data_IF_666531522284
#
_entry.id   IF_666531522284
#
_cell.length_a   1.000
_cell.length_b   1.000
_cell.length_c   1.000
_cell.angle_alpha   90.00
_cell.angle_beta   90.00
_cell.angle_gamma   90.00
#
_symmetry.space_group_name_H-M   'P 1'
#
loop_
_entity.id
_entity.type
_entity.pdbx_description
1 polymer ?
#
# COMPACT_ATOMS: atom_id res chain seq x y z
N UNK A 1 -7.58 -0.27 -4.78
CA UNK A 1 -6.71 1.11 -4.34
C UNK A 1 -6.77 2.04 -6.07
N UNK A 2 -5.62 1.45 -6.81
CA UNK A 2 -5.23 2.16 -7.64
C UNK A 2 -6.39 3.07 -8.65
N UNK A 3 -7.58 2.16 -8.90
CA UNK A 3 -8.77 2.29 -9.90
C UNK A 3 -9.80 3.72 -8.90
N UNK A 4 -9.55 3.52 -7.27
CA UNK A 4 -10.35 4.83 -6.69
C UNK A 4 -9.22 6.11 -6.60
N UNK A 5 -8.48 5.62 -7.08
CA UNK A 5 -7.23 7.03 -6.76
C UNK A 5 -7.22 7.37 -8.16
N UNK A 6 -7.18 6.81 -9.08
CA UNK A 6 -7.45 7.00 -10.74
C UNK A 6 -8.73 8.18 -10.87
N UNK A 7 -10.32 7.85 -10.02
CA UNK A 7 -10.98 8.67 -9.94
C UNK A 7 -11.21 9.20 -9.43
N UNK A 8 -10.36 9.54 -8.30
CA UNK A 8 -10.52 11.04 -7.30
C UNK A 8 -9.36 12.07 -8.19
N UNK A 9 -8.32 11.45 -8.53
CA UNK A 9 -7.46 12.37 -9.47
C UNK A 9 -8.72 13.14 -10.71
N UNK A 10 -9.56 12.48 -11.03
CA UNK A 10 -10.38 12.62 -12.47
C UNK A 10 -11.33 13.66 -11.86
N UNK A 11 -11.82 13.46 -10.96
CA UNK A 11 -13.20 13.72 -10.54
C UNK A 11 -13.11 14.52 -9.10
N UNK A 12 -12.29 14.51 -8.51
CA UNK A 12 -12.38 15.04 -6.74
C UNK A 12 -11.89 16.63 -7.30
N UNK A 13 -12.44 17.10 -6.29
CA UNK A 13 -11.74 18.54 -6.29
C UNK A 13 -10.03 18.48 -5.93
N UNK A 14 -9.82 19.72 -5.32
CA UNK A 14 -8.71 19.65 -4.65
C UNK A 14 -7.96 19.21 -3.44
N UNK A 15 -7.24 17.89 -3.62
CA UNK A 15 -6.64 17.43 -2.52
C UNK A 15 -5.25 17.36 -2.14
N UNK A 16 -4.77 17.10 -1.13
CA UNK A 16 -4.06 17.01 -0.91
C UNK A 16 -2.97 15.09 -0.62
N UNK A 17 -3.79 14.53 -0.01
CA UNK A 17 -3.66 13.02 0.84
C UNK A 17 -4.57 12.41 0.36
N UNK A 18 -4.49 10.87 -0.48
CA UNK A 18 -5.51 9.93 -0.72
C UNK A 18 -4.99 9.19 0.92
N UNK A 19 -6.35 8.79 1.44
CA UNK A 19 -6.15 7.85 2.09
C UNK A 19 -7.00 6.68 2.27
N UNK A 20 -6.40 5.30 2.74
CA UNK A 20 -7.51 4.27 2.29
C UNK A 20 -7.99 3.29 3.53
N UNK A 21 -8.92 3.48 3.63
CA UNK A 21 -9.90 3.20 4.92
C UNK A 21 -10.62 1.83 4.45
N UNK A 22 -11.09 1.15 5.72
CA UNK A 22 -12.02 0.14 5.70
C UNK A 22 -13.38 0.36 6.28
N UNK A 23 -14.31 -0.80 6.50
CA UNK A 23 -15.36 -0.61 7.06
C UNK A 23 -15.46 -0.34 8.79
N UNK A 24 -13.84 -1.02 9.06
CA UNK A 24 -13.16 -1.85 10.68
C UNK A 24 -12.55 -0.42 11.06
N UNK A 25 -12.31 0.37 10.66
CA UNK A 25 -11.39 1.70 10.50
C UNK A 25 -11.85 2.77 11.56
N UNK A 26 -11.92 3.42 12.61
CA UNK A 26 -12.01 4.21 13.11
C UNK A 26 -10.81 5.71 13.27
N UNK A 27 -11.57 7.06 13.84
CA UNK A 27 -10.63 7.92 13.69
C UNK A 27 -10.25 8.11 15.43
N UNK A 28 -8.89 7.81 15.40
CA UNK A 28 -8.77 8.58 16.89
C UNK A 28 -8.19 9.78 17.07
N UNK A 29 -8.80 10.39 16.39
CA UNK A 29 -8.10 12.45 16.22
C UNK A 29 -9.45 12.93 16.48
N UNK A 30 -9.66 14.43 16.02
CA UNK A 30 -10.85 15.26 15.63
C UNK A 30 -9.83 15.05 14.25
N UNK A 31 -11.47 15.74 13.49
CA UNK A 31 -11.47 16.18 11.82
C UNK A 31 -10.22 17.48 12.63
N UNK A 32 -10.23 18.25 13.13
CA UNK A 32 -10.06 20.06 13.48
C UNK A 32 -8.46 19.68 13.71
N UNK A 33 -8.36 18.88 14.63
CA UNK A 33 -6.76 18.37 15.04
C UNK A 33 -6.08 17.96 13.40
N UNK A 34 -6.80 16.90 13.12
CA UNK A 34 -6.00 16.47 11.71
C UNK A 34 -5.61 17.25 10.90
N UNK A 35 -6.37 18.27 10.48
CA UNK A 35 -6.43 19.17 9.36
C UNK A 35 -5.57 20.30 10.02
N UNK A 36 -5.57 20.53 11.33
CA UNK A 36 -4.38 21.26 11.87
C UNK A 36 -2.39 21.19 11.60
N UNK A 37 -2.68 19.76 12.49
CA UNK A 37 -1.19 19.16 11.95
C UNK A 37 -1.21 19.13 10.69
N UNK A 38 -1.65 18.58 9.49
CA UNK A 38 -1.88 18.51 8.57
C UNK A 38 -0.82 19.56 7.51
N UNK A 39 -1.33 20.76 7.86
CA UNK A 39 -1.93 22.36 7.25
C UNK A 39 0.11 22.43 7.45
N UNK A 40 0.53 21.73 8.64
CA UNK A 40 1.94 22.29 8.99
C UNK A 40 2.57 21.30 8.48
N UNK A 41 2.45 20.34 7.73
CA UNK A 41 2.81 19.24 7.11
C UNK A 41 3.40 19.76 5.29
N UNK A 42 4.73 19.43 4.53
CA UNK A 42 4.82 19.41 3.71
C UNK A 42 3.93 18.43 2.67
N UNK A 43 3.19 18.76 1.77
CA UNK A 43 1.93 17.90 0.94
C UNK A 43 2.31 17.00 -0.02
N UNK A 44 3.68 16.92 0.42
CA UNK A 44 4.49 15.96 -0.75
C UNK A 44 4.67 14.86 0.00
N UNK A 45 4.59 14.77 1.02
CA UNK A 45 5.19 13.50 1.94
C UNK A 45 3.43 12.31 2.15
N UNK A 46 4.40 11.41 2.29
CA UNK A 46 4.13 9.61 2.21
C UNK A 46 4.19 9.18 2.85
N UNK A 47 3.01 8.92 3.90
CA UNK A 47 2.79 8.01 5.23
C UNK A 47 2.72 6.78 5.00
N UNK A 48 4.17 5.61 4.81
CA UNK A 48 3.60 4.38 5.02
C UNK A 48 5.02 3.58 6.07
N UNK A 49 4.16 3.07 6.76
CA UNK A 49 4.95 1.47 7.52
C UNK A 49 5.71 1.15 6.14
N UNK A 50 7.36 0.54 6.22
CA UNK A 50 7.74 0.38 5.24
C UNK A 50 9.15 -0.27 6.03
N UNK A 51 9.37 -1.76 4.92
CA UNK A 51 10.90 -2.43 5.57
C UNK A 51 11.66 -3.35 4.08
N UNK A 52 12.35 -3.03 4.01
CA UNK A 52 13.08 -3.69 2.67
C UNK A 52 13.69 -5.14 3.00
N UNK A 53 13.43 -5.46 4.51
CA UNK A 53 13.90 -6.73 5.33
C UNK A 53 12.21 -7.53 4.54
N UNK A 54 12.34 -8.27 3.85
CA UNK A 54 11.27 -8.81 3.43
C UNK A 54 11.01 -10.18 3.94
N UNK A 55 11.59 -10.89 4.55
CA UNK A 55 12.74 -12.06 5.35
C UNK A 55 11.33 -13.27 4.59
N UNK A 56 10.65 -14.25 5.54
CA UNK A 56 9.90 -15.16 4.97
C UNK A 56 9.28 -14.53 3.74
N UNK A 57 8.70 -13.67 3.52
CA UNK A 57 7.59 -13.30 2.72
C UNK A 57 8.31 -13.31 1.11
N UNK A 58 9.87 -13.23 1.07
CA UNK A 58 10.67 -13.56 -0.12
C UNK A 58 9.63 -15.24 -0.83
N UNK A 59 10.05 -15.99 0.43
CA UNK A 59 9.56 -17.00 -0.26
C UNK A 59 8.39 -17.86 -0.40
N UNK A 60 7.28 -16.87 0.81
CA UNK A 60 6.31 -17.29 0.35
C UNK A 60 5.52 -16.56 -0.38
N UNK A 61 6.10 -15.32 -1.22
CA UNK A 61 4.73 -14.22 -1.89
C UNK A 61 5.63 -13.95 -2.62
N UNK A 62 6.92 -13.28 -2.65
CA UNK A 62 7.80 -13.25 -3.49
C UNK A 62 7.90 -13.92 -4.89
N UNK A 63 8.31 -15.31 -4.41
CA UNK A 63 9.00 -16.52 -5.64
C UNK A 63 7.76 -16.79 -6.08
N UNK A 64 7.00 -17.32 -5.66
CA UNK A 64 5.85 -17.83 -5.83
C UNK A 64 4.75 -17.21 -6.88
N UNK A 65 4.02 -17.66 -7.77
CA UNK A 65 3.27 -17.05 -8.58
C UNK A 65 1.63 -17.46 -8.73
N UNK A 66 1.19 -16.72 -8.37
CA UNK A 66 -0.56 -16.41 -8.22
C UNK A 66 -1.37 -15.94 -9.36
N UNK A 67 -2.68 -16.54 -9.51
CA UNK A 67 -3.40 -16.10 -10.56
C UNK A 67 -4.69 -15.97 -9.69
N UNK A 68 -5.05 -15.01 -9.71
CA UNK A 68 -6.21 -13.76 -8.74
C UNK A 68 -7.28 -13.84 -9.74
N UNK A 69 -8.58 -14.06 -9.48
CA UNK A 69 -9.82 -14.23 -10.55
C UNK A 69 -10.39 -12.85 -10.01
N UNK A 70 -10.41 -12.11 -8.88
CA UNK A 70 -10.73 -11.44 -8.58
C UNK A 70 -10.21 -10.12 -9.15
N UNK A 71 -8.98 -10.70 -9.93
CA UNK A 71 -8.95 -8.98 -10.86
C UNK A 71 -9.37 -8.87 -12.40
N UNK A 72 -10.13 -9.64 -12.92
CA UNK A 72 -10.90 -10.15 -14.00
C UNK A 72 -12.01 -10.92 -13.98
N UNK A 73 -12.66 -11.46 -12.78
CA UNK A 73 -13.41 -11.91 -12.70
C UNK A 73 -14.90 -11.02 -11.55
N UNK A 74 -15.97 -10.98 -11.69
CA UNK A 74 -16.54 -10.48 -10.94
C UNK A 74 -16.96 -10.75 -9.79
N UNK A 75 -16.61 -12.28 -9.83
CA UNK A 75 -17.25 -13.24 -8.73
C UNK A 75 -15.75 -13.35 -8.18
N UNK A 76 -15.83 -13.40 -6.52
CA UNK A 76 -14.54 -13.27 -5.77
C UNK A 76 -14.42 -15.02 -5.49
N UNK A 77 -13.31 -15.66 -5.65
CA UNK A 77 -12.86 -17.25 -5.43
C UNK A 77 -11.47 -17.04 -4.95
N UNK A 78 -11.01 -17.96 -4.38
CA UNK A 78 -9.50 -18.33 -4.53
C UNK A 78 -8.39 -18.13 -5.16
N UNK A 79 -7.05 -17.70 -4.51
CA UNK A 79 -6.29 -17.53 -5.79
C UNK A 79 -5.52 -19.01 -6.46
N UNK A 80 -5.31 -19.22 -7.40
CA UNK A 80 -4.79 -20.29 -7.99
C UNK A 80 -3.26 -20.47 -7.86
N UNK A 81 -3.14 -20.83 -7.40
CA UNK A 81 -0.97 -21.02 -7.48
C UNK A 81 -0.61 -21.68 -8.44
N UNK A 82 0.36 -20.96 -8.90
CA UNK A 82 1.20 -21.78 -10.23
C UNK A 82 2.88 -22.28 -9.57
N UNK A 83 2.48 -23.75 -10.04
CA UNK A 83 3.44 -24.92 -9.61
C UNK A 83 5.10 -23.90 -9.92
N UNK A 84 5.05 -23.59 -11.42
CA UNK A 84 6.36 -22.54 -11.05
C UNK A 84 6.72 -21.40 -10.60
N UNK A 85 7.79 -21.15 -9.88
CA UNK A 85 8.24 -19.98 -9.38
C UNK A 85 9.60 -19.65 -10.08
N UNK A 86 9.32 -18.10 -9.73
CA UNK A 86 10.12 -17.00 -10.19
C UNK A 86 11.50 -16.43 -9.31
N UNK A 87 12.40 -15.63 -9.70
CA UNK A 87 13.42 -15.17 -9.13
C UNK A 87 12.78 -14.34 -8.28
N UNK A 88 13.45 -13.68 -7.60
CA UNK A 88 12.88 -12.06 -6.98
C UNK A 88 13.62 -11.42 -8.21
N UNK A 89 13.13 -10.06 -8.27
CA UNK A 89 13.43 -8.85 -9.59
C UNK A 89 14.77 -8.15 -8.66
N UNK A 90 15.51 -8.19 -9.79
CA UNK A 90 17.01 -7.92 -9.96
C UNK A 90 16.99 -6.28 -10.26
N UNK A 91 15.85 -5.43 -11.17
CA UNK A 91 15.71 -4.10 -11.66
C UNK A 91 14.89 -2.71 -10.91
N UNK A 92 14.48 -4.17 -9.88
CA UNK A 92 14.16 -2.98 -8.48
C UNK A 92 14.24 -3.60 -7.65
N UNK A 93 14.43 -3.14 -6.19
CA UNK A 93 14.24 -3.71 -4.52
C UNK A 93 12.67 -3.66 -3.83
N UNK A 94 12.46 -5.29 -3.36
CA UNK A 94 10.99 -5.40 -3.08
C UNK A 94 11.10 -4.42 -1.65
N UNK A 95 10.30 -3.84 -0.96
CA UNK A 95 9.63 -3.47 0.34
C UNK A 95 7.97 -4.32 0.35
N UNK A 96 8.20 -4.05 1.94
CA UNK A 96 6.91 -4.58 2.43
C UNK A 96 6.25 -3.52 3.87
N UNK A 97 5.12 -3.92 3.39
CA UNK A 97 4.85 -3.14 5.11
C UNK A 97 3.19 -2.81 4.90
N UNK A 98 2.18 -2.21 5.65
CA UNK A 98 1.31 -1.95 6.10
C UNK A 98 0.37 -1.85 4.72
N UNK A 99 -1.07 -2.28 4.89
CA UNK A 99 -1.59 -2.07 3.96
C UNK A 99 -3.04 -0.63 3.69
N UNK A 100 -2.33 -0.15 4.70
CA UNK A 100 -2.47 1.07 5.38
C UNK A 100 -1.81 2.35 4.59
N UNK A 101 -2.21 3.49 4.50
CA UNK A 101 -1.51 4.16 4.12
C UNK A 101 -2.32 5.67 3.79
N UNK A 102 -1.61 7.21 3.98
CA UNK A 102 -1.49 7.86 3.58
C UNK A 102 -0.65 8.72 2.42
N UNK A 103 -1.21 8.45 1.01
CA UNK A 103 -0.18 8.85 -0.05
C UNK A 103 -0.43 10.18 -1.01
N UNK A 104 0.39 11.15 -1.01
CA UNK A 104 0.45 12.07 -1.41
C UNK A 104 -0.14 12.49 -3.11
N UNK A 105 -0.49 13.30 -3.45
CA UNK A 105 -1.35 13.71 -4.84
C UNK A 105 -0.46 13.49 -5.85
N UNK A 106 1.21 13.98 -5.84
CA UNK A 106 2.08 13.85 -7.17
C UNK A 106 2.30 12.46 -7.28
N UNK A 107 2.53 11.65 -5.99
CA UNK A 107 2.75 10.26 -5.76
C UNK A 107 1.68 9.24 -6.88
N UNK A 108 0.47 9.53 -5.96
CA UNK A 108 -0.74 8.74 -6.41
C UNK A 108 -1.09 9.64 -8.49
N UNK A 109 -0.35 10.44 -8.55
CA UNK A 109 -0.10 10.86 -9.99
C UNK A 109 0.40 10.41 -10.90
N UNK A 110 2.07 10.12 -10.26
CA UNK A 110 2.97 9.67 -10.61
C UNK A 110 2.64 7.92 -10.88
N UNK A 111 1.92 7.33 -10.26
CA UNK A 111 1.09 6.09 -9.77
C UNK A 111 0.55 5.58 -11.39
N UNK A 112 -0.25 6.50 -11.56
CA UNK A 112 -1.60 6.49 -12.14
C UNK A 112 -1.30 6.80 -13.89
N UNK A 113 -0.35 7.97 -13.68
CA UNK A 113 0.10 8.29 -15.21
C UNK A 113 0.99 7.57 -15.65
N UNK A 114 2.46 7.03 -14.56
CA UNK A 114 3.47 6.34 -15.02
C UNK A 114 4.26 6.61 -16.02
N UNK A 115 4.74 8.10 -16.23
CA UNK A 115 5.40 8.80 -17.10
C UNK A 115 7.09 7.85 -17.04
N UNK A 116 6.90 7.00 -16.36
CA UNK A 116 8.59 6.70 -16.16
C UNK A 116 7.81 4.62 -16.28
N UNK A 117 8.65 3.94 -16.99
CA UNK A 117 8.48 2.23 -16.39
C UNK A 117 7.87 1.58 -15.13
N UNK A 118 8.91 2.42 -14.23
CA UNK A 118 8.68 1.55 -12.98
C UNK A 118 7.32 1.33 -12.14
N UNK A 119 6.59 2.01 -12.33
CA UNK A 119 4.72 2.03 -11.61
C UNK A 119 4.22 0.74 -12.76
N UNK A 120 4.63 1.04 -13.70
CA UNK A 120 3.75 -0.28 -14.82
C UNK A 120 4.51 -1.64 -14.62
N UNK A 121 5.97 -1.27 -14.15
CA UNK A 121 6.58 -2.78 -14.24
C UNK A 121 6.76 -3.20 -12.82
N UNK A 122 6.29 -2.38 -11.78
CA UNK A 122 5.60 -2.91 -10.39
C UNK A 122 4.50 -3.38 -10.65
N UNK A 123 3.71 -2.76 -11.34
CA UNK A 123 2.31 -3.45 -10.88
C UNK A 123 2.24 -4.80 -12.21
N UNK A 124 2.65 -4.63 -12.96
CA UNK A 124 2.91 -5.98 -13.70
C UNK A 124 3.45 -7.43 -12.33
N UNK A 125 4.38 -6.92 -12.03
CA UNK A 125 5.13 -8.08 -10.89
C UNK A 125 3.98 -8.26 -10.02
N UNK A 126 3.63 -7.05 -9.41
CA UNK A 126 2.23 -7.03 -8.51
C UNK A 126 1.07 -7.64 -8.60
N UNK A 127 0.74 -7.87 -10.23
CA UNK A 127 -0.40 -8.67 -10.23
C UNK A 127 -0.66 -9.85 -10.42
N UNK A 128 0.73 -10.97 -9.87
CA UNK A 128 0.95 -12.11 -9.67
C UNK A 128 1.21 -12.20 -8.10
N UNK A 129 0.97 -11.86 -7.19
CA UNK A 129 1.90 -11.50 -6.09
C UNK A 129 0.81 -11.58 -4.82
N UNK A 130 0.98 -12.49 -4.10
CA UNK A 130 -0.09 -12.14 -3.54
C UNK A 130 0.22 -11.66 -1.89
N UNK A 131 -0.88 -10.66 -1.41
CA UNK A 131 -1.01 -9.50 -0.54
C UNK A 131 -0.24 -8.36 -1.11
N UNK A 132 -0.54 -7.85 -2.43
CA UNK A 132 0.10 -6.81 -3.22
C UNK A 132 -0.44 -5.96 -2.79
N UNK A 133 -1.38 -5.59 -2.14
CA UNK A 133 -1.16 -3.79 -1.17
C UNK A 133 -0.51 -3.66 -0.22
N UNK A 134 0.47 -4.66 -0.09
CA UNK A 134 1.42 -4.46 1.53
C UNK A 134 2.69 -4.33 0.75
N UNK A 135 2.28 -3.96 -0.63
CA UNK A 135 4.35 -4.09 -0.96
C UNK A 135 4.14 -3.10 -2.65
N UNK A 136 2.73 -3.16 -3.18
CA UNK A 136 2.86 -2.34 -4.40
C UNK A 136 3.37 -0.70 -4.30
N UNK A 137 3.01 0.38 -3.38
CA UNK A 137 3.15 1.40 -3.18
C UNK A 137 4.64 1.81 -2.94
N UNK A 138 4.85 0.71 -1.48
CA UNK A 138 6.39 0.68 -0.90
C UNK A 138 7.37 0.49 -1.64
N UNK A 139 7.41 -0.22 -2.89
CA UNK A 139 8.27 -0.68 -3.95
C UNK A 139 8.01 0.45 -4.81
N UNK A 140 7.07 1.08 -5.55
CA UNK A 140 7.44 2.10 -6.23
C UNK A 140 7.94 2.93 -5.74
N UNK A 141 7.41 3.67 -4.52
CA UNK A 141 7.64 4.84 -3.67
C UNK A 141 9.16 5.17 -3.41
N UNK A 142 9.84 3.57 -2.87
CA UNK A 142 10.62 3.50 -2.34
C UNK A 142 11.96 3.10 -3.32
N UNK A 143 11.24 2.68 -4.45
CA UNK A 143 12.39 3.26 -5.56
C UNK A 143 12.69 4.56 -6.92
N UNK A 144 11.43 5.08 -6.69
CA UNK A 144 11.32 5.92 -7.79
C UNK A 144 12.02 7.00 -7.18
N UNK A 145 13.32 7.90 -8.26
CA UNK A 145 14.10 8.86 -8.10
C UNK A 145 13.47 10.76 -7.40
N UNK A 146 12.26 10.22 -7.73
CA UNK A 146 11.49 11.74 -7.92
C UNK A 146 11.15 12.01 -6.17
N UNK A 147 10.78 10.96 -5.70
CA UNK A 147 10.23 10.73 -4.28
C UNK A 147 11.35 10.46 -3.16
N UNK A 148 12.38 10.63 -3.86
CA UNK A 148 13.39 10.47 -2.15
C UNK A 148 13.43 11.38 -1.69
N UNK A 149 13.37 11.28 0.08
CA UNK A 149 13.06 11.92 1.08
C UNK A 149 11.67 12.57 1.44
N UNK A 150 10.34 11.68 0.30
CA UNK A 150 9.13 12.42 0.52
C UNK A 150 8.36 11.25 1.68
N UNK A 151 9.39 10.02 2.06
CA UNK A 151 8.95 8.70 2.59
C UNK A 151 8.36 9.12 4.58
N UNK A 152 7.65 9.14 5.15
CA UNK A 152 7.40 9.34 6.69
C UNK A 152 7.29 7.43 6.96
N UNK A 153 7.98 6.91 7.87
CA UNK A 153 7.82 5.35 8.08
C UNK A 153 7.13 5.51 8.87
N UNK A 154 5.45 5.57 8.75
CA UNK A 154 4.63 5.45 9.32
C UNK A 154 3.41 5.39 8.90
N UNK A 155 1.85 4.62 9.18
CA UNK A 155 0.82 4.60 8.53
C UNK A 155 0.17 4.93 8.75
N UNK A 156 0.19 6.25 10.36
CA UNK A 156 -0.81 6.86 11.11
C UNK A 156 -1.46 6.05 11.34
N UNK A 157 -2.06 4.71 11.30
CA UNK A 157 -2.67 3.36 11.78
C UNK A 157 -2.20 3.11 13.05
N UNK A 158 -3.68 3.07 14.18
CA UNK A 158 -2.97 2.24 15.18
C UNK A 158 -3.34 1.01 15.29
N UNK A 159 -2.68 -0.14 15.11
CA UNK A 159 -3.01 -2.00 14.68
C UNK A 159 -2.59 -2.46 15.60
N UNK A 160 -3.63 -2.81 16.75
CA UNK A 160 -3.35 -3.79 17.79
C UNK A 160 -3.08 -5.54 16.76
N UNK A 161 -1.60 -5.62 17.46
CA UNK A 161 -1.67 -7.55 16.66
C UNK A 161 -1.30 -8.52 17.91
N UNK A 162 -1.95 -9.65 17.42
CA UNK A 162 -2.00 -10.70 18.66
C UNK A 162 -0.46 -11.18 18.33
N UNK A 163 0.22 -11.97 19.11
CA UNK A 163 1.57 -12.41 19.27
C UNK A 163 1.97 -13.91 19.60
N UNK A 164 1.81 -14.43 18.59
CA UNK A 164 2.54 -14.61 16.95
C UNK A 164 0.83 -13.80 16.27
N UNK A 165 0.98 -13.07 15.37
CA UNK A 165 -0.07 -12.56 14.61
C UNK A 165 -0.43 -13.24 13.75
N UNK A 166 -1.91 -12.97 13.68
CA UNK A 166 -2.89 -13.91 12.83
C UNK A 166 -3.15 -12.73 11.37
N UNK A 167 -4.33 -13.39 10.55
CA UNK A 167 -4.18 -12.90 9.39
C UNK A 167 -5.03 -11.95 9.38
N UNK A 168 -5.43 -11.43 10.25
CA UNK A 168 -6.45 -9.80 10.63
C UNK A 168 -6.20 -9.39 12.03
N UNK A 169 -6.05 -8.24 12.44
CA UNK A 169 -5.64 -7.66 13.48
C UNK A 169 -6.45 -7.95 14.61
N UNK A 170 -6.04 -7.94 15.65
CA UNK A 170 -7.03 -7.83 16.44
C UNK A 170 -8.49 -6.68 17.36
N UNK A 171 -9.39 -7.26 17.34
CA UNK A 171 -10.33 -6.76 17.56
C UNK A 171 -10.53 -5.61 18.84
N UNK A 172 -10.41 -4.79 19.02
CA UNK A 172 -10.41 -3.35 20.12
C UNK A 172 -11.56 -3.54 20.74
N UNK A 173 -11.46 -3.53 22.24
CA UNK A 173 -12.57 -3.90 22.70
C UNK A 173 -12.31 -2.22 23.97
N UNK A 174 -13.64 -2.29 25.05
CA UNK A 174 -13.34 -1.24 26.13
C UNK A 174 -12.44 -1.57 27.03
N UNK A 175 -11.83 -2.84 27.18
CA UNK A 175 -10.46 -2.65 27.80
C UNK A 175 -9.07 -2.16 27.03
N UNK A 176 -9.43 -1.89 25.71
CA UNK A 176 -8.23 -1.50 25.53
C UNK A 176 -8.21 0.26 25.13
N UNK A 177 -9.43 0.94 25.79
CA UNK A 177 -9.23 2.39 25.71
C UNK A 177 -8.38 2.71 27.03
#
# INVERSE_FOLDING_TARGET
TLHAAAILLREGAEWDWFINLSSSDYPLMTQDDLLHIFSHLPRDLNFIDHTSNIGWKASQRAKPVIIDPGLYLNKKSDVFWVTQRRSIPTAFKLFTGSAWMALSRPFIDYCIWGWDNLPRTVLMYYSNFLSSPEGYFHTVLCNAEEFKNTTVNSDLHFIAWDNPPKQHPHHLTLADM
#
